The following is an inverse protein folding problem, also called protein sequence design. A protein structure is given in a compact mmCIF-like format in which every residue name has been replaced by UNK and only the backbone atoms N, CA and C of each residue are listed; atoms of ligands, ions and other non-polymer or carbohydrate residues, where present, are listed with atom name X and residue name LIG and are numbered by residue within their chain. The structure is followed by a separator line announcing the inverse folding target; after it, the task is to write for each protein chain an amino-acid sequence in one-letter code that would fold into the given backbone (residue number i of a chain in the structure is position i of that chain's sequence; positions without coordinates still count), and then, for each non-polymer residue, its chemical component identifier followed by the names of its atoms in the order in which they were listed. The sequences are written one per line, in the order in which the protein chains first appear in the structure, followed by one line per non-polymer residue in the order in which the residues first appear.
data_IF_587712006290
#
_entry.id   IF_587712006290
#
_cell.length_a   1.000
_cell.length_b   1.000
_cell.length_c   1.000
_cell.angle_alpha   90.00
_cell.angle_beta   90.00
_cell.angle_gamma   90.00
#
_symmetry.space_group_name_H-M   'P 1'
#
loop_
_entity.id
_entity.type
_entity.pdbx_description
1 polymer ?
#
# COMPACT_ATOMS: atom_id res chain seq x y z
N UNK A 1 31.49 -7.45 -1.53
CA UNK A 1 32.85 -7.94 -1.08
C UNK A 1 32.80 -9.07 -0.56
N UNK A 2 33.34 -10.39 -1.12
CA UNK A 2 33.18 -11.61 -0.11
C UNK A 2 33.78 -11.55 0.83
N UNK A 3 34.86 -11.32 0.92
CA UNK A 3 36.34 -11.69 1.56
C UNK A 3 36.90 -10.18 2.07
N UNK A 4 36.61 -9.89 3.40
CA UNK A 4 37.98 -8.63 4.48
C UNK A 4 38.97 -8.19 3.66
N UNK A 5 39.67 -9.70 2.56
CA UNK A 5 41.11 -9.12 2.42
C UNK A 5 40.92 -8.24 0.99
N UNK A 6 39.44 -8.12 0.43
CA UNK A 6 39.50 -7.16 -1.02
C UNK A 6 39.58 -5.78 -0.09
N UNK A 7 39.47 -5.08 0.51
CA UNK A 7 39.30 -3.99 1.10
C UNK A 7 40.89 -3.64 1.10
N UNK A 8 42.20 -4.34 1.07
CA UNK A 8 43.38 -4.01 1.14
C UNK A 8 43.95 -3.99 -0.25
N UNK A 9 42.98 -4.53 -1.56
CA UNK A 9 43.20 -4.01 -2.63
C UNK A 9 43.36 -2.81 -3.45
N UNK A 10 44.65 -2.55 -3.79
CA UNK A 10 44.71 -0.73 -4.21
C UNK A 10 44.57 -0.79 -5.40
N UNK A 11 44.23 -1.06 -6.27
CA UNK A 11 43.99 -1.31 -7.50
C UNK A 11 42.25 -1.70 -7.84
N UNK A 12 41.41 -0.54 -8.88
CA UNK A 12 40.01 -0.80 -9.57
C UNK A 12 40.14 -2.14 -10.18
N UNK A 13 39.25 -2.84 -10.15
CA UNK A 13 39.19 -4.57 -10.94
C UNK A 13 39.30 -3.53 -12.26
N UNK A 14 39.88 -4.74 -13.16
CA UNK A 14 39.68 -4.50 -14.89
C UNK A 14 37.96 -4.89 -15.07
N UNK A 15 37.58 -3.63 -16.25
CA UNK A 15 36.21 -3.41 -17.09
C UNK A 15 35.68 -5.10 -16.89
N UNK A 16 36.18 -5.77 -17.33
CA UNK A 16 35.86 -6.90 -17.54
C UNK A 16 34.90 -7.78 -16.42
N UNK A 17 35.51 -7.80 -14.87
CA UNK A 17 34.72 -8.09 -13.76
C UNK A 17 33.23 -7.38 -13.72
N UNK A 18 33.08 -5.87 -13.87
CA UNK A 18 31.92 -5.34 -13.55
C UNK A 18 30.75 -5.92 -14.49
N UNK A 19 29.99 -7.11 -14.05
CA UNK A 19 29.16 -7.57 -14.75
C UNK A 19 27.87 -7.74 -13.56
N UNK A 20 27.10 -6.72 -14.47
CA UNK A 20 25.37 -6.80 -13.93
C UNK A 20 24.67 -7.83 -14.02
N UNK A 21 24.46 -8.63 -13.12
CA UNK A 21 23.59 -10.46 -12.77
C UNK A 21 22.24 -9.42 -12.96
N UNK A 22 21.53 -8.02 -12.61
CA UNK A 22 20.56 -7.56 -12.51
C UNK A 22 19.52 -7.53 -13.95
N UNK A 23 20.95 -6.69 -14.60
CA UNK A 23 20.43 -5.92 -15.74
C UNK A 23 21.13 -6.92 -17.22
N UNK A 24 21.87 -8.25 -16.51
CA UNK A 24 22.60 -8.70 -17.50
C UNK A 24 23.54 -8.36 -18.99
N UNK A 25 24.55 -6.99 -18.05
CA UNK A 25 24.81 -6.02 -18.57
C UNK A 25 26.54 -6.17 -18.40
N UNK A 26 27.38 -5.77 -19.30
CA UNK A 26 28.58 -5.13 -18.92
C UNK A 26 28.68 -3.24 -18.49
N UNK A 27 29.55 -3.41 -17.51
CA UNK A 27 29.70 -1.45 -17.38
C UNK A 27 29.66 -0.76 -18.89
N UNK A 28 29.08 0.43 -18.86
CA UNK A 28 29.26 1.14 -20.05
C UNK A 28 31.28 1.89 -19.77
N UNK A 29 31.85 1.96 -20.92
CA UNK A 29 33.38 3.17 -20.83
C UNK A 29 32.66 4.00 -20.29
N UNK A 30 31.74 4.58 -20.52
CA UNK A 30 31.51 6.40 -19.37
C UNK A 30 31.41 6.30 -18.05
N UNK A 31 30.89 4.97 -17.74
CA UNK A 31 30.47 4.40 -16.56
C UNK A 31 31.95 4.08 -15.61
N UNK A 32 32.60 3.41 -16.22
CA UNK A 32 34.38 2.83 -16.00
C UNK A 32 35.32 3.92 -15.63
N UNK A 33 35.02 5.40 -16.77
CA UNK A 33 35.99 6.13 -16.55
C UNK A 33 35.60 7.31 -15.56
N UNK A 34 34.10 7.21 -15.22
CA UNK A 34 33.75 8.17 -13.91
C UNK A 34 34.07 7.51 -12.61
N UNK A 35 34.43 6.70 -12.41
CA UNK A 35 34.62 5.61 -11.42
C UNK A 35 36.60 6.05 -11.20
N UNK A 36 37.64 5.65 -12.53
CA UNK A 36 38.56 6.17 -12.43
C UNK A 36 38.74 7.45 -12.05
N UNK A 37 37.99 8.57 -12.69
CA UNK A 37 38.04 9.93 -12.35
C UNK A 37 37.07 10.09 -10.62
N UNK A 38 37.03 9.17 -10.14
CA UNK A 38 36.17 9.47 -8.52
C UNK A 38 37.80 8.37 -7.41
N UNK A 39 38.31 7.85 -7.69
CA UNK A 39 39.73 7.25 -7.18
C UNK A 39 40.57 8.67 -7.34
N UNK A 40 40.66 9.19 -8.49
CA UNK A 40 41.72 9.83 -8.75
C UNK A 40 41.55 10.99 -7.85
N UNK A 41 39.84 11.63 -7.78
CA UNK A 41 39.69 12.78 -7.28
C UNK A 41 39.83 12.84 -5.67
N UNK A 42 39.39 11.67 -5.41
CA UNK A 42 39.59 11.60 -3.83
C UNK A 42 40.94 11.17 -3.69
N UNK A 43 41.68 10.82 -4.20
CA UNK A 43 43.26 10.26 -3.80
C UNK A 43 43.02 8.74 -3.22
N UNK A 44 42.15 8.00 -3.69
CA UNK A 44 41.80 6.46 -2.73
C UNK A 44 42.66 5.65 -3.05
N UNK A 45 43.44 5.18 -1.81
CA UNK A 45 44.90 4.48 -1.87
C UNK A 45 44.21 2.70 -1.70
N UNK A 46 42.91 2.61 -0.94
CA UNK A 46 42.81 1.18 -1.34
C UNK A 46 40.92 0.90 -1.26
N UNK A 47 40.57 -0.39 -1.25
CA UNK A 47 38.90 -0.77 -1.81
C UNK A 47 38.21 -0.84 -0.54
N UNK A 48 38.93 -0.15 0.14
CA UNK A 48 38.34 -0.31 1.76
C UNK A 48 37.96 1.70 1.90
N UNK A 49 38.85 2.44 1.92
CA UNK A 49 38.36 3.44 1.16
C UNK A 49 37.50 4.16 0.19
N UNK A 50 37.63 3.18 -0.74
CA UNK A 50 36.34 3.26 -1.95
C UNK A 50 35.11 3.11 -1.14
N UNK A 51 35.17 1.87 -0.66
CA UNK A 51 33.94 1.73 -0.25
C UNK A 51 33.34 2.53 1.00
N UNK A 52 34.44 2.74 1.63
CA UNK A 52 33.79 4.05 3.17
C UNK A 52 33.35 5.10 2.12
N UNK A 53 33.83 5.46 0.94
CA UNK A 53 33.18 6.89 0.05
C UNK A 53 32.07 6.49 -0.05
N UNK A 54 31.74 5.36 -0.52
CA UNK A 54 30.21 4.92 -1.35
C UNK A 54 29.61 4.93 -0.02
N UNK A 55 29.43 4.03 1.15
CA UNK A 55 28.48 3.88 2.50
C UNK A 55 28.29 5.28 2.70
N UNK A 56 29.43 6.39 2.97
CA UNK A 56 29.04 7.50 3.26
C UNK A 56 28.58 8.49 2.31
N UNK A 57 28.67 8.16 1.18
CA UNK A 57 27.62 9.27 0.09
C UNK A 57 26.33 8.45 0.34
N UNK A 58 25.54 7.32 0.29
CA UNK A 58 24.75 6.29 0.18
C UNK A 58 24.14 7.00 1.39
N UNK A 59 24.55 6.75 2.81
CA UNK A 59 24.49 7.96 3.86
C UNK A 59 23.84 9.03 3.89
N UNK A 60 24.34 9.87 3.20
CA UNK A 60 24.17 11.07 3.43
C UNK A 60 22.68 11.10 2.18
N UNK A 61 23.01 10.99 1.00
CA UNK A 61 22.13 11.20 0.19
C UNK A 61 20.83 10.41 0.70
N UNK A 62 21.04 9.22 1.87
CA UNK A 62 19.38 8.66 2.80
C UNK A 62 18.93 9.93 3.27
N UNK A 63 19.96 10.55 3.95
CA UNK A 63 19.44 11.36 4.96
C UNK A 63 18.97 12.60 4.64
N UNK A 64 19.33 13.00 3.60
CA UNK A 64 19.11 14.16 2.76
C UNK A 64 17.45 13.91 2.45
N UNK A 65 17.79 12.62 1.72
CA UNK A 65 15.85 11.92 0.92
C UNK A 65 15.01 11.87 2.32
N UNK A 66 15.92 11.57 3.55
CA UNK A 66 14.74 10.98 4.80
C UNK A 66 13.98 12.41 5.62
N UNK A 67 15.04 13.45 5.38
CA UNK A 67 15.17 15.18 6.02
C UNK A 67 13.62 15.41 4.90
N UNK A 68 13.78 15.32 3.77
CA UNK A 68 12.79 16.17 2.79
C UNK A 68 11.57 15.23 3.08
N UNK A 69 11.68 14.32 2.73
CA UNK A 69 10.56 12.93 3.30
C UNK A 69 10.23 13.17 4.62
N UNK A 70 10.74 13.33 5.89
CA UNK A 70 10.34 14.37 7.34
C UNK A 70 9.62 15.49 7.16
N UNK A 71 9.73 16.53 6.18
CA UNK A 71 9.33 17.55 6.25
C UNK A 71 8.02 17.61 5.11
N UNK A 72 8.09 16.25 4.41
CA UNK A 72 6.79 16.50 3.68
C UNK A 72 6.11 15.79 4.54
N UNK A 73 6.27 14.67 5.06
CA UNK A 73 5.36 14.13 5.80
C UNK A 73 5.06 14.69 7.15
N UNK A 74 5.39 15.74 7.93
CA UNK A 74 4.85 16.51 9.02
C UNK A 74 4.17 17.97 8.05
N UNK A 75 4.34 18.13 7.15
CA UNK A 75 3.97 19.15 6.88
C UNK A 75 2.35 18.97 5.62
N UNK A 76 2.29 17.71 5.55
CA UNK A 76 1.25 17.01 4.90
C UNK A 76 0.73 16.08 5.71
N UNK A 77 1.07 15.42 6.79
CA UNK A 77 0.32 14.35 7.26
C UNK A 77 0.60 14.82 9.15
N UNK A 78 0.89 15.94 9.37
CA UNK A 78 1.44 16.25 10.67
C UNK A 78 2.21 15.25 11.78
N UNK A 79 3.01 14.46 11.04
CA UNK A 79 3.22 12.78 11.40
C UNK A 79 4.85 13.16 11.26
N UNK A 80 6.15 12.91 11.99
CA UNK A 80 6.65 12.28 12.04
C UNK A 80 7.13 11.36 12.45
N UNK A 81 7.63 10.52 10.46
CA UNK A 81 8.09 9.06 10.27
C UNK A 81 9.08 8.95 11.04
N UNK A 82 10.23 9.06 11.92
CA UNK A 82 11.46 8.83 13.13
C UNK A 82 11.00 8.47 14.07
N UNK A 83 9.30 8.33 14.39
CA UNK A 83 8.61 7.62 15.52
C UNK A 83 8.38 6.28 15.15
N UNK A 84 8.45 6.60 13.76
CA UNK A 84 7.86 4.46 13.12
C UNK A 84 9.21 3.70 12.64
N UNK A 85 8.90 2.99 13.56
CA UNK A 85 10.28 1.46 13.09
C UNK A 85 9.99 1.34 11.54
N UNK A 86 8.47 1.49 10.94
CA UNK A 86 8.57 1.12 9.70
C UNK A 86 6.94 1.81 9.19
N UNK A 87 6.93 1.59 7.57
CA UNK A 87 5.98 2.48 7.14
C UNK A 87 4.51 2.11 7.54
N UNK A 88 4.16 0.47 7.62
CA UNK A 88 3.07 -0.32 8.56
C UNK A 88 2.90 0.11 9.82
N UNK A 89 4.35 0.87 10.61
CA UNK A 89 4.02 0.78 11.82
C UNK A 89 2.75 1.93 12.22
N UNK A 90 2.75 2.96 11.21
CA UNK A 90 2.05 4.28 10.84
C UNK A 90 0.38 3.55 11.19
N UNK A 91 -0.16 2.06 11.06
CA UNK A 91 -1.36 1.93 11.27
C UNK A 91 -2.50 2.07 12.32
N UNK A 92 -1.83 2.66 13.13
CA UNK A 92 -2.81 3.16 14.51
C UNK A 92 -4.09 3.94 14.21
N UNK A 93 -5.54 3.10 14.30
CA UNK A 93 -5.87 3.64 14.33
C UNK A 93 -6.50 4.89 12.73
N UNK A 94 -5.95 4.58 11.63
CA UNK A 94 -6.34 5.24 10.57
C UNK A 94 -7.40 5.71 10.38
N UNK A 95 -7.87 7.23 10.08
CA UNK A 95 -8.76 8.28 10.20
C UNK A 95 -8.55 8.80 8.88
N UNK A 96 -9.84 8.78 7.81
CA UNK A 96 -10.07 9.93 6.58
C UNK A 96 -9.91 10.94 7.01
N UNK A 97 -9.23 11.81 6.78
CA UNK A 97 -9.47 13.53 6.75
C UNK A 97 -8.77 14.07 5.56
N UNK A 98 -9.08 15.52 5.45
CA UNK A 98 -8.65 16.08 4.72
C UNK A 98 -6.78 16.95 5.48
N UNK A 99 -5.60 16.21 4.97
CA UNK A 99 -4.50 17.41 5.69
C UNK A 99 -4.35 18.64 5.11
N UNK A 100 -3.86 19.91 5.75
CA UNK A 100 -4.05 21.41 5.88
C UNK A 100 -3.84 21.78 4.40
N UNK A 101 -2.97 21.35 3.49
CA UNK A 101 -2.66 21.55 2.24
C UNK A 101 -3.47 20.75 0.72
N UNK A 102 -4.37 19.54 1.19
CA UNK A 102 -4.81 18.68 0.35
C UNK A 102 -6.74 18.81 0.64
N UNK A 103 -7.07 19.18 -1.06
CA UNK A 103 -9.03 19.22 -0.53
C UNK A 103 -9.44 17.61 -0.34
N UNK A 104 -8.57 16.82 -1.04
CA UNK A 104 -9.19 15.51 -0.94
C UNK A 104 -9.27 14.88 0.18
N UNK A 105 -10.02 13.61 0.72
CA UNK A 105 -9.97 12.80 2.07
C UNK A 105 -8.58 12.16 1.66
N UNK A 106 -7.74 11.39 2.48
CA UNK A 106 -6.75 10.80 2.97
C UNK A 106 -7.13 9.97 3.96
N UNK A 107 -6.43 8.93 3.85
CA UNK A 107 -6.32 7.96 4.90
C UNK A 107 -5.16 8.20 5.86
N UNK A 108 -5.01 8.70 6.89
CA UNK A 108 -4.04 9.48 7.75
C UNK A 108 -4.01 8.45 9.00
N UNK A 109 -3.04 8.51 9.40
CA UNK A 109 -1.83 7.35 10.33
C UNK A 109 -1.86 8.72 12.27
N UNK A 110 -3.30 9.51 12.22
CA UNK A 110 -2.74 10.26 12.98
C UNK A 110 -2.73 10.02 14.70
N UNK A 111 -2.03 10.34 15.76
CA UNK A 111 -2.27 10.30 17.12
C UNK A 111 -3.00 11.18 17.55
N UNK A 112 -3.97 11.83 16.90
CA UNK A 112 -4.94 12.89 17.17
C UNK A 112 -6.31 11.89 18.03
N UNK A 113 -7.12 12.98 18.50
CA UNK A 113 -8.49 12.17 19.31
C UNK A 113 -8.96 11.73 18.08
N UNK A 114 -9.65 10.33 18.27
CA UNK A 114 -10.31 9.79 17.45
C UNK A 114 -12.23 9.82 17.72
N UNK A 115 -12.52 10.58 16.73
CA UNK A 115 -14.04 10.45 17.17
C UNK A 115 -15.26 9.32 16.29
N UNK A 116 -15.89 9.16 17.04
CA UNK A 116 -16.86 7.82 16.28
C UNK A 116 -16.12 7.04 15.60
N UNK A 117 -15.12 6.13 16.09
CA UNK A 117 -14.33 5.28 15.04
C UNK A 117 -14.84 4.24 15.51
N UNK A 118 -14.62 3.19 14.49
CA UNK A 118 -15.68 1.70 14.72
C UNK A 118 -14.20 1.04 14.73
N UNK A 119 -13.94 -0.13 15.74
CA UNK A 119 -13.12 -0.31 15.92
C UNK A 119 -13.60 -2.02 16.66
N UNK A 120 -12.46 -2.99 16.43
CA UNK A 120 -12.70 -4.24 17.16
C UNK A 120 -12.48 -4.57 18.43
N UNK A 121 -12.86 -5.59 19.29
CA UNK A 121 -12.59 -5.26 20.94
C UNK A 121 -11.08 -5.94 21.31
N UNK A 122 -10.49 -6.32 19.95
CA UNK A 122 -9.19 -7.07 20.46
C UNK A 122 -8.42 -5.81 20.46
N UNK A 123 -8.83 -5.43 18.93
CA UNK A 123 -7.79 -4.11 18.78
C UNK A 123 -7.73 -2.95 19.80
N UNK A 124 -8.73 -2.95 20.42
CA UNK A 124 -9.33 -1.72 21.71
C UNK A 124 -8.59 -2.19 22.65
N UNK A 125 -8.60 -3.37 23.38
CA UNK A 125 -7.41 -3.94 24.37
C UNK A 125 -6.26 -3.53 24.05
N UNK A 126 -5.32 -4.21 22.74
CA UNK A 126 -4.17 -3.86 23.12
C UNK A 126 -4.04 -1.95 22.61
N UNK A 127 -4.77 -1.35 22.43
CA UNK A 127 -4.81 0.26 22.20
C UNK A 127 -4.84 1.25 23.57
N UNK A 128 -5.24 0.45 24.19
CA UNK A 128 -5.78 0.37 25.95
C UNK A 128 -4.36 0.20 26.64
N UNK A 129 -3.57 -0.87 26.52
CA UNK A 129 -2.26 -1.05 27.17
C UNK A 129 -0.87 -0.07 26.34
N UNK A 130 -1.36 0.29 25.20
CA UNK A 130 0.03 1.17 24.45
C UNK A 130 -0.28 2.49 25.17
N UNK A 131 -1.63 2.64 26.35
CA UNK A 131 -2.20 3.90 26.70
C UNK A 131 -3.12 4.73 26.16
N UNK A 132 -3.99 4.46 25.10
CA UNK A 132 -4.98 5.01 24.75
C UNK A 132 -6.04 5.01 25.51
N UNK A 133 -6.63 5.87 26.05
CA UNK A 133 -7.43 6.62 26.64
C UNK A 133 -9.42 6.65 26.45
N UNK A 134 -9.81 5.81 26.99
CA UNK A 134 -11.14 5.76 25.85
C UNK A 134 -12.25 7.33 26.83
N UNK A 135 -12.85 7.82 26.12
CA UNK A 135 -13.64 9.18 26.00
C UNK A 135 -15.08 8.62 26.24
N UNK A 136 -15.91 7.99 25.46
CA UNK A 136 -17.03 7.74 25.34
C UNK A 136 -17.38 6.14 24.20
N UNK A 137 -18.26 5.42 24.97
CA UNK A 137 -18.39 4.29 23.97
C UNK A 137 -19.76 4.74 23.71
N UNK A 138 -20.11 4.89 21.72
CA UNK A 138 -21.00 5.30 21.49
C UNK A 138 -22.69 3.70 21.42
N UNK A 139 -21.96 3.25 20.39
CA UNK A 139 -22.56 1.84 20.26
C UNK A 139 -21.40 0.97 20.61
N UNK A 140 -22.36 -0.76 21.08
CA UNK A 140 -21.65 -1.86 20.83
C UNK A 140 -22.41 -2.93 20.21
N UNK A 141 -21.58 -3.60 19.22
CA UNK A 141 -21.89 -4.59 18.17
C UNK A 141 -21.66 -6.27 19.06
N UNK A 142 -22.58 -7.46 19.86
CA UNK A 142 -22.13 -7.97 20.44
C UNK A 142 -22.54 -9.27 19.38
N UNK A 143 -20.95 -10.03 19.60
CA UNK A 143 -21.23 -11.42 18.51
C UNK A 143 -21.05 -12.99 18.53
N UNK A 144 -21.80 -13.90 18.42
CA UNK A 144 -20.96 -14.98 18.63
C UNK A 144 -19.82 -15.25 17.25
N UNK A 145 -18.74 -15.99 17.43
CA UNK A 145 -17.66 -16.16 16.86
C UNK A 145 -17.53 -17.61 16.17
N UNK A 146 -17.52 -18.13 15.51
CA UNK A 146 -17.19 -19.77 14.83
C UNK A 146 -15.85 -19.55 13.55
N UNK A 147 -15.41 -20.53 13.16
CA UNK A 147 -14.97 -20.76 12.18
C UNK A 147 -15.11 -20.96 10.86
N UNK A 148 -16.19 -20.69 10.43
CA UNK A 148 -17.32 -21.08 9.35
C UNK A 148 -16.50 -21.33 7.91
N UNK A 149 -15.38 -19.88 8.13
CA UNK A 149 -14.77 -19.50 6.61
C UNK A 149 -13.57 -20.84 6.59
N UNK A 150 -13.09 -21.43 7.82
CA UNK A 150 -12.08 -22.29 8.11
C UNK A 150 -12.06 -23.45 6.57
N UNK A 151 -13.05 -24.60 6.62
CA UNK A 151 -12.91 -25.62 5.61
C UNK A 151 -12.57 -25.10 4.25
N UNK A 152 -13.07 -23.77 3.54
CA UNK A 152 -12.89 -22.99 2.70
C UNK A 152 -11.41 -22.60 2.23
N UNK A 153 -11.14 -21.65 3.07
CA UNK A 153 -9.49 -21.43 2.96
C UNK A 153 -8.77 -22.87 3.64
N UNK A 154 -8.73 -23.82 3.94
CA UNK A 154 -7.95 -25.14 4.27
C UNK A 154 -7.63 -25.63 2.72
N UNK A 155 -9.46 -25.61 2.09
CA UNK A 155 -9.52 -26.27 0.69
C UNK A 155 -8.59 -25.49 0.12
N UNK A 156 -8.48 -24.30 -0.26
CA UNK A 156 -7.83 -23.38 -0.82
C UNK A 156 -6.16 -23.99 -1.12
N UNK A 157 -6.18 -23.53 0.17
CA UNK A 157 -4.42 -23.98 0.80
C UNK A 157 -3.93 -25.10 0.38
N UNK A 158 -4.70 -26.25 0.75
CA UNK A 158 -4.28 -27.42 -0.15
C UNK A 158 -3.73 -27.48 -1.68
N UNK A 159 -5.01 -26.88 -2.10
CA UNK A 159 -5.83 -26.73 -3.72
C UNK A 159 -3.85 -26.21 -3.77
N UNK A 160 -3.58 -24.39 -3.40
CA UNK A 160 -2.26 -23.96 -4.26
C UNK A 160 -1.03 -24.91 -3.71
N UNK A 161 -0.99 -25.76 -2.56
CA UNK A 161 0.36 -26.84 -2.54
C UNK A 161 0.18 -27.67 -3.55
N UNK A 162 -1.17 -28.34 -4.10
CA UNK A 162 -0.64 -29.54 -4.92
C UNK A 162 -0.53 -28.98 -6.00
N UNK A 163 -0.65 -27.51 -6.67
CA UNK A 163 -0.57 -26.66 -7.63
C UNK A 163 0.85 -26.39 -8.24
N UNK A 164 0.73 -27.78 -9.69
CA UNK A 164 1.42 -27.33 -10.70
C UNK A 164 2.11 -25.78 -11.29
N UNK A 165 1.59 -25.44 -11.77
CA UNK A 165 1.59 -23.96 -12.41
C UNK A 165 1.47 -22.84 -11.74
N UNK A 166 2.45 -21.56 -11.58
CA UNK A 166 1.71 -20.19 -11.53
C UNK A 166 0.43 -19.99 -11.39
N UNK A 167 -0.09 -20.31 -12.37
CA UNK A 167 -1.44 -19.48 -12.98
C UNK A 167 -1.94 -20.36 -11.50
N UNK A 168 -2.67 -21.68 -11.50
CA UNK A 168 -2.91 -22.26 -10.83
C UNK A 168 -2.77 -22.07 -9.18
N UNK A 169 -1.54 -21.27 -8.56
CA UNK A 169 -1.27 -21.23 -7.29
C UNK A 169 -2.12 -19.65 -6.87
N UNK A 170 -1.64 -18.88 -7.81
CA UNK A 170 -2.23 -17.31 -8.15
C UNK A 170 -4.15 -17.49 -8.40
N UNK A 171 -4.58 -18.47 -9.14
CA UNK A 171 -5.99 -18.38 -9.35
C UNK A 171 -6.34 -19.06 -7.41
N UNK A 172 -5.66 -19.89 -6.68
CA UNK A 172 -6.07 -20.19 -5.56
C UNK A 172 -6.59 -19.24 -4.55
N UNK A 173 -5.07 -18.28 -4.53
CA UNK A 173 -4.76 -16.93 -3.78
C UNK A 173 -5.82 -16.17 -3.99
N UNK A 174 -6.57 -15.48 -5.53
CA UNK A 174 -7.25 -15.06 -5.96
C UNK A 174 -8.60 -15.25 -5.29
N UNK A 175 -9.09 -16.10 -5.37
CA UNK A 175 -10.74 -17.16 -4.30
C UNK A 175 -10.89 -16.53 -3.37
N UNK A 176 -9.03 -16.79 -2.24
CA UNK A 176 -9.49 -16.15 -0.74
C UNK A 176 -9.33 -14.97 -1.04
N UNK A 177 -8.71 -14.07 -1.45
CA UNK A 177 -8.74 -12.48 -1.34
C UNK A 177 -10.27 -11.88 -2.27
N UNK A 178 -10.80 -12.64 -3.06
CA UNK A 178 -12.28 -12.30 -4.05
C UNK A 178 -13.37 -12.32 -2.67
N UNK A 179 -13.45 -13.92 -1.94
CA UNK A 179 -14.27 -13.46 -0.43
C UNK A 179 -14.14 -12.06 0.55
N UNK A 180 -13.22 -11.91 0.58
CA UNK A 180 -12.88 -10.93 1.20
C UNK A 180 -12.86 -9.41 0.27
N UNK A 181 -12.42 -9.35 -0.40
CA UNK A 181 -13.38 -8.17 -1.08
C UNK A 181 -15.00 -7.93 -1.34
N UNK A 182 -15.28 -9.24 -1.25
CA UNK A 182 -16.67 -9.04 -1.44
C UNK A 182 -17.73 -8.89 -0.26
N UNK A 183 -16.72 -8.82 1.19
CA UNK A 183 -17.63 -8.61 2.23
C UNK A 183 -17.38 -6.79 2.38
N UNK A 184 -16.15 -6.69 2.06
CA UNK A 184 -15.97 -5.13 1.80
C UNK A 184 -16.21 -4.19 1.01
N UNK A 185 -17.23 -4.77 0.05
CA UNK A 185 -18.25 -3.79 -1.43
C UNK A 185 -19.06 -3.09 -0.71
N UNK A 186 -19.39 -2.02 -0.67
CA UNK A 186 -19.66 -0.89 -0.69
C UNK A 186 -20.67 -1.04 -1.81
N UNK A 187 -22.58 -1.12 -1.95
CA UNK A 187 -23.23 -1.71 -3.11
C UNK A 187 -23.78 -0.25 -2.96
N UNK A 188 -23.33 0.87 -2.02
CA UNK A 188 -24.21 2.57 -2.71
C UNK A 188 -23.30 2.67 -3.24
N UNK A 189 -22.27 2.36 -4.13
CA UNK A 189 -21.27 2.87 -5.40
C UNK A 189 -21.37 2.21 -6.67
N UNK A 190 -22.59 1.38 -6.35
CA UNK A 190 -23.14 0.89 -7.63
C UNK A 190 -23.52 1.53 -8.58
N UNK A 191 -23.40 2.14 -9.67
CA UNK A 191 -24.09 2.58 -10.77
C UNK A 191 -25.08 1.98 -11.66
N UNK A 192 -25.29 2.23 -12.24
CA UNK A 192 -26.05 1.03 -13.62
C UNK A 192 -25.63 2.03 -14.70
N UNK A 193 -24.86 1.32 -15.86
CA UNK A 193 -23.99 2.26 -16.85
C UNK A 193 -24.93 2.06 -18.11
N UNK A 194 -25.74 2.76 -18.74
CA UNK A 194 -27.19 2.71 -20.16
C UNK A 194 -26.20 3.34 -21.00
N UNK A 195 -25.84 2.43 -21.95
CA UNK A 195 -25.37 2.63 -23.44
C UNK A 195 -26.87 3.60 -24.37
N UNK A 196 -26.43 4.10 -24.95
CA UNK A 196 -27.31 5.38 -25.90
C UNK A 196 -26.67 5.32 -27.20
N UNK A 197 -27.26 5.44 -28.41
CA UNK A 197 -26.75 5.53 -29.27
C UNK A 197 -27.37 6.34 -30.37
N UNK A 198 -28.97 7.28 -29.82
CA UNK A 198 -30.17 7.70 -30.29
C UNK A 198 -29.81 9.17 -29.78
N UNK A 199 -30.40 10.23 -30.09
CA UNK A 199 -30.54 11.50 -29.51
C UNK A 199 -31.61 11.85 -29.03
N UNK A 200 -33.15 10.89 -29.11
CA UNK A 200 -34.21 11.13 -28.54
C UNK A 200 -33.99 9.96 -27.40
N UNK A 201 -33.04 9.17 -26.97
CA UNK A 201 -32.96 8.27 -25.67
C UNK A 201 -31.92 8.84 -25.03
N UNK A 202 -30.66 9.67 -25.41
CA UNK A 202 -29.86 10.32 -24.93
C UNK A 202 -30.67 11.40 -24.07
N UNK A 203 -31.71 12.43 -24.45
CA UNK A 203 -32.61 13.63 -23.93
C UNK A 203 -33.06 12.32 -23.01
N UNK A 204 -33.46 11.53 -23.44
CA UNK A 204 -34.66 10.83 -22.29
C UNK A 204 -33.75 10.66 -20.77
N UNK A 205 -32.41 10.14 -20.80
CA UNK A 205 -31.74 9.39 -20.09
C UNK A 205 -31.07 10.90 -19.05
N UNK A 206 -30.78 11.67 -20.26
CA UNK A 206 -30.30 13.10 -18.80
C UNK A 206 -31.34 13.97 -18.56
N UNK A 207 -32.45 13.29 -19.15
CA UNK A 207 -33.34 14.10 -17.91
C UNK A 207 -33.90 13.43 -16.69
N UNK A 208 -33.33 11.90 -16.29
CA UNK A 208 -33.77 11.33 -15.05
C UNK A 208 -33.05 11.94 -13.91
N UNK A 209 -33.90 12.17 -12.95
CA UNK A 209 -33.50 12.40 -11.33
C UNK A 209 -31.82 11.83 -10.82
N UNK A 210 -31.69 10.54 -11.21
CA UNK A 210 -30.92 9.92 -11.14
C UNK A 210 -29.67 9.31 -12.75
N UNK A 211 -29.78 10.70 -13.24
CA UNK A 211 -28.62 10.97 -14.08
C UNK A 211 -27.28 12.02 -13.33
N UNK A 212 -26.13 11.27 -13.16
CA UNK A 212 -24.75 11.79 -12.40
C UNK A 212 -24.24 12.52 -14.05
N UNK A 213 -23.68 11.40 -14.35
CA UNK A 213 -23.04 11.83 -15.65
C UNK A 213 -22.55 11.01 -17.00
N UNK A 214 -22.12 11.50 -18.04
CA UNK A 214 -22.04 11.05 -19.53
C UNK A 214 -20.85 10.86 -20.24
N UNK A 215 -20.94 10.20 -20.24
CA UNK A 215 -18.77 9.69 -20.84
C UNK A 215 -19.07 9.12 -22.81
N UNK A 216 -18.98 10.09 -23.60
CA UNK A 216 -19.46 10.48 -24.76
C UNK A 216 -17.65 9.23 -25.96
N UNK A 217 -18.14 8.45 -26.61
CA UNK A 217 -16.99 7.19 -27.08
C UNK A 217 -17.40 7.56 -28.38
N UNK A 218 -18.35 7.75 -29.04
CA UNK A 218 -17.95 8.75 -30.13
C UNK A 218 -19.48 10.09 -30.67
N UNK A 219 -19.44 9.85 -31.93
CA UNK A 219 -20.24 11.06 -32.00
C UNK A 219 -21.85 10.34 -31.76
N UNK A 220 -22.22 9.06 -32.22
CA UNK A 220 -23.23 8.55 -31.73
C UNK A 220 -23.29 7.41 -30.52
N UNK A 221 -22.18 7.33 -29.95
CA UNK A 221 -22.20 6.49 -28.80
C UNK A 221 -21.80 6.55 -27.59
N UNK A 222 -22.76 6.58 -26.15
CA UNK A 222 -22.60 7.45 -25.15
C UNK A 222 -22.84 6.36 -24.15
N UNK A 223 -22.37 6.77 -22.47
CA UNK A 223 -22.76 5.67 -22.05
C UNK A 223 -22.93 6.55 -20.59
N UNK A 224 -24.35 6.28 -20.16
CA UNK A 224 -24.52 7.39 -18.93
C UNK A 224 -24.12 6.64 -17.74
N UNK A 225 -23.69 7.56 -16.38
CA UNK A 225 -23.68 7.08 -15.30
C UNK A 225 -24.50 7.10 -14.74
N UNK A 226 -25.40 6.03 -13.90
CA UNK A 226 -26.92 6.39 -12.94
C UNK A 226 -26.84 5.55 -12.32
N UNK A 227 -26.61 5.97 -10.96
CA UNK A 227 -26.82 5.59 -9.54
C UNK A 227 -28.21 4.57 -9.77
N UNK A 228 -27.90 3.23 -8.46
CA UNK A 228 -29.44 2.63 -8.17
C UNK A 228 -29.90 3.89 -7.44
N UNK A 229 -31.62 3.96 -7.82
CA UNK A 229 -32.69 4.92 -7.02
C UNK A 229 -32.63 3.67 -5.70
N UNK A 230 -32.68 2.46 -5.49
CA UNK A 230 -32.79 1.88 -4.37
C UNK A 230 -31.16 0.44 -4.74
N UNK A 231 -31.09 0.26 -2.88
CA UNK A 231 -29.92 0.15 -2.93
C UNK A 231 -29.99 -1.02 -1.93
N UNK A 232 -30.03 -2.19 -2.04
CA UNK A 232 -30.18 -3.59 -0.84
C UNK A 232 -28.80 -3.46 0.08
N UNK A 233 -28.22 -3.23 1.19
CA UNK A 233 -27.74 -3.64 1.47
C UNK A 233 -27.05 -5.35 1.95
N UNK A 234 -26.97 -5.78 1.68
CA UNK A 234 -26.72 -7.31 1.93
C UNK A 234 -25.32 -8.06 2.14
N UNK A 235 -24.47 -6.57 2.00
CA UNK A 235 -23.12 -7.18 2.45
C UNK A 235 -22.69 -7.29 3.84
N UNK A 236 -21.97 -8.20 4.09
CA UNK A 236 -21.39 -8.36 5.60
C UNK A 236 -19.76 -7.25 5.84
N UNK A 237 -20.31 -6.29 5.51
CA UNK A 237 -19.26 -5.53 5.95
C UNK A 237 -18.39 -5.58 7.14
N UNK A 238 -18.99 -5.84 7.98
CA UNK A 238 -18.89 -6.07 10.16
C UNK A 238 -17.64 -7.28 9.65
N UNK A 239 -17.98 -8.44 9.04
CA UNK A 239 -16.74 -9.37 8.49
C UNK A 239 -15.45 -8.95 8.10
N UNK A 240 -15.69 -8.26 6.83
CA UNK A 240 -14.53 -7.56 6.84
C UNK A 240 -13.87 -6.74 7.48
N UNK A 241 -14.29 -5.94 8.09
CA UNK A 241 -13.92 -4.68 9.08
C UNK A 241 -13.07 -6.08 10.35
N UNK A 242 -13.90 -6.63 11.09
CA UNK A 242 -13.33 -7.48 11.83
C UNK A 242 -12.03 -8.43 11.32
N UNK A 243 -12.17 -8.73 9.97
CA UNK A 243 -10.70 -9.47 9.37
C UNK A 243 -9.44 -8.82 9.51
N UNK A 244 -9.96 -7.21 8.76
CA UNK A 244 -9.07 -6.18 8.50
C UNK A 244 -7.96 -5.62 9.81
N UNK A 245 -9.33 -5.95 10.95
CA UNK A 245 -8.66 -5.61 12.41
C UNK A 245 -7.73 -6.53 13.22
N UNK A 246 -8.03 -7.65 13.10
CA UNK A 246 -7.28 -8.71 13.59
C UNK A 246 -6.48 -8.94 13.04
N UNK A 247 -6.28 -8.66 11.53
CA UNK A 247 -4.84 -9.20 10.81
C UNK A 247 -4.22 -8.13 11.43
N UNK A 248 -4.23 -6.66 11.57
CA UNK A 248 -3.24 -5.96 11.94
C UNK A 248 -2.52 -5.78 13.56
N UNK A 249 -3.24 -7.01 14.84
CA UNK A 249 -2.91 -7.53 15.74
C UNK A 249 -1.69 -8.64 15.46
N UNK A 250 -1.57 -9.22 14.23
CA UNK A 250 -0.78 -10.32 14.24
C UNK A 250 0.43 -9.47 13.51
N UNK A 251 0.09 -8.84 12.49
CA UNK A 251 1.31 -7.21 12.01
C UNK A 251 2.35 -6.87 13.25
N UNK A 252 1.44 -6.58 14.08
CA UNK A 252 2.25 -6.03 15.80
C UNK A 252 2.65 -6.88 16.51
N UNK A 253 2.12 -8.43 16.74
CA UNK A 253 3.12 -8.86 17.06
C UNK A 253 4.20 -9.62 16.70
N UNK A 254 4.16 -9.55 15.54
CA UNK A 254 5.77 -9.63 14.60
C UNK A 254 7.16 -8.78 14.85
N UNK A 255 6.75 -7.85 15.37
CA UNK A 255 7.81 -6.59 15.79
C UNK A 255 8.12 -6.14 17.09
#
# INVERSE_FOLDING_TARGET
MDNFEKFSETDLPPKDKFYSRLNEQNITDADYEHEQNVCRKFCIKNMGEYTDLYVKSDVHLSADIFENFRDLCMNTYTLDPAWYFTPPGLSWAPEMRNPSNCREMRLLTTLYDKEKYIIHYRNLKQYVQLGMKISKIHRILQFEQTHFLKPYIDLNASLCQKAKTEFQKNFFKLMNNSIFRKTMENTRRRANIRICCNEKKDKKLTAQSNFVDRTLFSENLAAFEMPKTISTLNKLITIGTAILDVSKILMYDFH
#
